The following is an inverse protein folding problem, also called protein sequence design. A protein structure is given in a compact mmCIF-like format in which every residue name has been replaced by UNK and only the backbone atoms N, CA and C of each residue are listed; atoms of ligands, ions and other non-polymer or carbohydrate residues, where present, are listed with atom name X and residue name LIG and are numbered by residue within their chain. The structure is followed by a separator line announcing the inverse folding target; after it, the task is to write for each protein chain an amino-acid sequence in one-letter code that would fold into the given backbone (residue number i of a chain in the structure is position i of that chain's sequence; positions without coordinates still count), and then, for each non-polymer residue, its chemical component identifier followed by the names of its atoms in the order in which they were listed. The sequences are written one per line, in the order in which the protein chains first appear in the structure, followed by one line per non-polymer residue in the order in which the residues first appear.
data_IF_026380389961
#
_entry.id   IF_026380389961
#
_cell.length_a   1.000
_cell.length_b   1.000
_cell.length_c   1.000
_cell.angle_alpha   90.00
_cell.angle_beta   90.00
_cell.angle_gamma   90.00
#
_symmetry.space_group_name_H-M   'P 1'
#
loop_
_entity.id
_entity.type
_entity.pdbx_description
1 polymer ?
#
# COMPACT_ATOMS: atom_id res chain seq x y z
N UNK A 1 73.88 -7.20 -66.85
CA UNK A 1 73.16 -8.36 -67.89
C UNK A 1 72.72 -9.36 -67.15
N UNK A 2 71.68 -10.41 -66.97
CA UNK A 2 71.78 -11.76 -66.25
C UNK A 2 72.15 -12.30 -65.02
N UNK A 3 71.22 -13.07 -64.94
CA UNK A 3 70.24 -13.98 -64.69
C UNK A 3 70.36 -14.82 -63.13
N UNK A 4 68.57 -14.80 -62.73
CA UNK A 4 68.23 -15.57 -61.71
C UNK A 4 69.27 -17.09 -61.40
N UNK A 5 68.85 -18.05 -60.19
CA UNK A 5 67.46 -17.64 -59.22
C UNK A 5 68.15 -17.89 -57.93
N UNK A 6 67.11 -17.54 -57.15
CA UNK A 6 67.37 -17.97 -55.47
C UNK A 6 66.30 -19.29 -55.52
N UNK A 7 67.09 -20.19 -54.23
CA UNK A 7 66.27 -21.57 -53.99
C UNK A 7 66.49 -21.36 -52.65
N UNK A 8 65.29 -21.24 -51.90
CA UNK A 8 65.25 -21.55 -50.58
C UNK A 8 65.28 -23.28 -50.06
N UNK A 9 66.01 -22.70 -49.04
CA UNK A 9 66.46 -23.97 -48.30
C UNK A 9 65.75 -23.66 -46.85
N UNK A 10 64.24 -24.68 -46.65
CA UNK A 10 63.52 -24.22 -45.40
C UNK A 10 64.30 -24.93 -44.56
N UNK A 11 64.63 -23.98 -43.13
CA UNK A 11 64.43 -23.82 -41.78
C UNK A 11 63.05 -23.78 -41.28
N UNK A 12 62.78 -24.82 -40.01
CA UNK A 12 61.44 -25.44 -39.69
C UNK A 12 62.08 -24.51 -38.43
N UNK A 13 61.64 -23.75 -37.83
CA UNK A 13 61.53 -23.05 -36.38
C UNK A 13 60.54 -23.20 -36.15
N UNK A 14 60.09 -24.07 -35.03
CA UNK A 14 59.03 -24.57 -33.55
C UNK A 14 58.64 -23.29 -33.15
N UNK A 15 57.81 -22.50 -33.61
CA UNK A 15 57.46 -21.26 -32.69
C UNK A 15 55.88 -22.23 -31.96
N UNK A 16 56.44 -22.54 -30.81
CA UNK A 16 55.11 -22.63 -29.78
C UNK A 16 54.31 -21.55 -29.47
N UNK A 17 53.04 -21.80 -30.00
CA UNK A 17 52.36 -20.72 -29.80
C UNK A 17 51.19 -21.07 -28.69
N UNK A 18 51.06 -21.01 -27.86
CA UNK A 18 49.83 -21.15 -26.65
C UNK A 18 48.98 -20.01 -26.88
N UNK A 19 47.73 -21.04 -26.69
CA UNK A 19 46.30 -20.49 -27.13
C UNK A 19 46.04 -18.86 -25.98
N UNK A 20 45.77 -18.25 -26.32
CA UNK A 20 44.93 -17.13 -25.98
C UNK A 20 44.21 -17.48 -25.08
N UNK A 21 43.40 -18.25 -25.27
CA UNK A 21 41.98 -18.85 -24.10
C UNK A 21 42.20 -19.13 -23.07
N UNK A 22 43.68 -20.07 -22.58
CA UNK A 22 43.98 -20.50 -21.38
C UNK A 22 43.99 -19.58 -20.10
N UNK A 23 44.87 -18.31 -20.81
CA UNK A 23 45.36 -16.95 -19.49
C UNK A 23 44.04 -16.37 -19.15
N UNK A 24 42.78 -16.21 -19.92
CA UNK A 24 41.62 -15.81 -19.39
C UNK A 24 40.92 -16.54 -18.32
N UNK A 25 41.84 -18.09 -18.51
CA UNK A 25 40.78 -18.73 -17.46
C UNK A 25 41.18 -18.94 -16.69
N UNK A 26 42.48 -18.69 -16.33
CA UNK A 26 43.11 -19.28 -15.39
C UNK A 26 43.14 -17.54 -14.20
N UNK A 27 43.13 -16.54 -15.20
CA UNK A 27 42.71 -14.98 -14.45
C UNK A 27 41.62 -15.06 -13.31
N UNK A 28 40.74 -15.93 -14.22
CA UNK A 28 39.32 -16.06 -13.29
C UNK A 28 39.15 -16.62 -12.47
N UNK A 29 40.28 -17.44 -12.52
CA UNK A 29 40.03 -18.75 -10.93
C UNK A 29 41.05 -18.35 -9.95
N UNK A 30 42.60 -17.20 -10.36
CA UNK A 30 42.75 -16.50 -9.42
C UNK A 30 42.02 -15.40 -8.95
N UNK A 31 40.99 -15.07 -9.36
CA UNK A 31 40.34 -13.64 -8.34
C UNK A 31 39.46 -14.48 -6.96
N UNK A 32 38.47 -15.58 -7.42
CA UNK A 32 38.47 -16.25 -6.43
C UNK A 32 38.86 -16.15 -5.09
N UNK A 33 39.95 -17.03 -5.02
CA UNK A 33 40.87 -16.91 -4.37
C UNK A 33 40.91 -15.88 -2.95
N UNK A 34 41.42 -15.03 -4.54
CA UNK A 34 41.91 -13.75 -3.64
C UNK A 34 40.69 -12.85 -3.11
N UNK A 35 39.33 -12.91 -3.56
CA UNK A 35 37.95 -12.56 -3.06
C UNK A 35 37.69 -13.31 -1.91
N UNK A 36 38.07 -14.33 -1.44
CA UNK A 36 37.63 -15.07 -0.45
C UNK A 36 38.76 -14.53 0.35
N UNK A 37 40.19 -14.39 0.27
CA UNK A 37 41.33 -14.31 1.08
C UNK A 37 41.11 -12.64 1.63
N UNK A 38 40.46 -11.58 0.72
CA UNK A 38 39.82 -10.15 0.68
C UNK A 38 38.39 -10.26 2.50
N UNK A 39 37.59 -11.53 2.07
CA UNK A 39 36.84 -11.69 2.75
C UNK A 39 37.24 -11.86 4.20
N UNK A 40 37.92 -12.86 4.09
CA UNK A 40 38.27 -13.36 5.52
C UNK A 40 39.26 -12.23 6.77
N UNK A 41 40.00 -11.38 5.56
CA UNK A 41 40.78 -10.28 6.24
C UNK A 41 40.35 -9.18 6.87
N UNK A 42 38.76 -9.30 6.12
CA UNK A 42 38.56 -7.51 6.08
C UNK A 42 36.78 -7.78 6.86
N UNK A 43 36.24 -8.74 6.80
CA UNK A 43 34.94 -9.62 7.76
C UNK A 43 35.43 -10.82 8.84
N UNK A 44 35.98 -10.37 9.64
CA UNK A 44 35.90 -11.31 10.85
C UNK A 44 34.65 -12.10 11.20
N UNK A 45 34.72 -13.61 11.32
CA UNK A 45 33.28 -14.41 11.55
C UNK A 45 33.38 -13.78 12.52
N UNK A 46 31.86 -13.24 13.16
CA UNK A 46 31.59 -13.37 14.47
C UNK A 46 31.42 -14.08 15.38
N UNK A 47 32.96 -14.47 15.84
CA UNK A 47 33.07 -14.91 17.01
C UNK A 47 31.43 -15.13 17.96
N UNK A 48 30.78 -15.78 18.49
CA UNK A 48 29.83 -16.11 19.68
C UNK A 48 30.17 -15.35 20.29
N UNK A 49 29.35 -14.73 21.33
CA UNK A 49 29.34 -13.97 22.34
C UNK A 49 29.00 -14.92 23.23
N UNK A 50 29.87 -14.84 24.45
CA UNK A 50 29.66 -15.54 25.67
C UNK A 50 28.58 -15.26 26.40
N UNK A 51 27.93 -16.09 27.26
CA UNK A 51 26.52 -15.26 27.75
C UNK A 51 26.63 -14.57 28.84
N UNK A 52 26.24 -13.27 29.04
CA UNK A 52 26.16 -12.24 30.06
C UNK A 52 25.48 -12.65 31.29
N UNK A 53 26.75 -12.52 32.38
CA UNK A 53 26.04 -12.56 33.66
C UNK A 53 25.09 -11.16 34.01
N UNK A 54 23.93 -11.90 35.13
CA UNK A 54 23.10 -10.88 35.22
C UNK A 54 24.31 -10.08 36.60
N UNK A 55 23.98 -9.21 36.73
CA UNK A 55 24.33 -8.40 38.05
C UNK A 55 23.13 -8.80 38.92
N UNK A 56 23.82 -9.31 39.89
CA UNK A 56 22.96 -10.09 41.17
C UNK A 56 22.39 -8.15 41.69
N UNK A 57 21.17 -7.99 42.11
CA UNK A 57 20.63 -7.15 43.37
C UNK A 57 21.64 -6.88 44.52
N UNK A 58 21.84 -5.74 44.87
CA UNK A 58 22.50 -5.51 46.48
C UNK A 58 21.35 -4.41 47.13
N UNK A 59 20.52 -4.50 47.84
CA UNK A 59 19.85 -3.51 48.56
C UNK A 59 20.90 -2.90 49.06
N UNK A 60 20.76 -1.50 49.29
CA UNK A 60 21.07 -0.52 50.10
C UNK A 60 20.10 0.88 50.08
N UNK A 61 19.40 0.94 51.65
CA UNK A 61 18.73 1.64 51.34
C UNK A 61 19.44 3.86 51.78
N UNK A 62 18.40 4.82 51.54
CA UNK A 62 19.12 6.40 51.09
C UNK A 62 19.78 6.72 51.93
N UNK A 63 20.09 7.80 51.40
CA UNK A 63 21.39 9.18 52.84
C UNK A 63 20.56 10.08 51.97
N UNK A 64 20.27 11.00 53.09
CA UNK A 64 19.91 12.31 52.69
C UNK A 64 20.96 13.54 53.27
N UNK A 65 20.21 14.63 52.07
CA UNK A 65 20.34 16.12 52.23
C UNK A 65 21.92 16.88 51.72
N UNK A 66 22.33 17.90 51.41
CA UNK A 66 21.23 19.12 50.75
C UNK A 66 21.79 19.46 49.68
N UNK A 67 20.63 20.18 48.74
CA UNK A 67 20.39 21.38 47.69
C UNK A 67 22.07 22.55 48.02
N UNK A 68 22.77 23.23 47.20
CA UNK A 68 23.03 24.44 47.18
C UNK A 68 22.79 25.13 45.54
N UNK A 69 22.52 26.42 45.52
CA UNK A 69 21.76 27.28 44.50
C UNK A 69 22.95 27.63 43.43
N UNK A 70 22.46 27.83 42.07
CA UNK A 70 23.17 28.73 41.36
C UNK A 70 22.25 28.81 40.42
N UNK A 71 21.92 30.24 40.57
CA UNK A 71 21.15 31.15 39.30
C UNK A 71 21.82 31.78 37.76
N UNK A 72 21.35 31.34 36.88
CA UNK A 72 21.41 32.58 35.78
C UNK A 72 20.13 32.33 34.78
N UNK A 73 19.41 33.20 34.26
CA UNK A 73 18.37 33.83 33.80
C UNK A 73 17.66 33.43 32.48
N UNK A 74 16.24 32.58 32.09
CA UNK A 74 15.88 33.01 30.87
C UNK A 74 14.53 33.57 30.68
N UNK A 75 14.59 34.37 30.08
CA UNK A 75 13.58 35.45 29.75
C UNK A 75 12.17 35.41 29.62
N UNK A 76 11.42 35.56 29.97
CA UNK A 76 9.66 35.27 29.50
C UNK A 76 9.46 36.23 28.62
N UNK A 77 8.62 35.30 27.76
CA UNK A 77 7.29 35.78 27.39
C UNK A 77 6.77 35.06 26.01
N UNK A 78 5.78 34.40 26.63
CA UNK A 78 4.70 33.73 25.76
C UNK A 78 3.64 32.95 26.76
N UNK A 79 2.46 33.63 27.40
CA UNK A 79 1.70 33.24 27.70
C UNK A 79 1.18 32.14 27.26
N UNK A 80 0.48 30.70 27.99
CA UNK A 80 -0.49 29.74 27.66
C UNK A 80 -1.46 30.11 28.86
N UNK A 81 -3.02 29.72 27.95
CA UNK A 81 -3.90 29.77 29.05
C UNK A 81 -3.84 28.73 29.99
N UNK A 82 -4.58 28.95 31.09
CA UNK A 82 -4.89 28.03 32.05
C UNK A 82 -5.50 26.77 31.85
N UNK A 83 -5.10 25.55 32.47
CA UNK A 83 -6.45 24.56 32.07
C UNK A 83 -7.35 24.53 33.03
N UNK A 84 -8.83 24.03 32.45
CA UNK A 84 -10.19 24.46 33.05
C UNK A 84 -10.06 23.05 33.91
N UNK A 85 -10.19 23.06 35.24
CA UNK A 85 -10.33 22.20 36.31
C UNK A 85 -11.12 20.63 36.54
N UNK A 86 -10.41 19.82 36.10
CA UNK A 86 -11.35 18.45 36.37
C UNK A 86 -12.24 18.33 37.69
N UNK A 87 -13.59 18.26 37.72
CA UNK A 87 -14.41 17.96 38.87
C UNK A 87 -14.71 16.07 38.97
N UNK A 88 -14.34 15.52 39.46
CA UNK A 88 -15.54 14.22 39.92
C UNK A 88 -16.03 14.69 41.41
N UNK A 89 -17.07 13.56 41.51
CA UNK A 89 -17.83 13.01 42.56
C UNK A 89 -18.90 13.61 42.59
N UNK A 90 -20.04 12.60 42.55
CA UNK A 90 -21.47 12.13 43.16
C UNK A 90 -22.52 12.83 43.58
N UNK A 91 -23.56 13.05 42.94
CA UNK A 91 -24.74 12.48 43.84
C UNK A 91 -25.83 11.84 42.93
N UNK A 92 -26.76 10.99 43.62
CA UNK A 92 -27.73 9.91 43.21
C UNK A 92 -28.88 10.90 42.81
N UNK A 93 -29.92 10.84 41.88
CA UNK A 93 -30.99 11.18 41.65
C UNK A 93 -31.71 11.33 40.58
N UNK A 94 -32.61 10.20 40.35
CA UNK A 94 -33.74 10.40 39.54
C UNK A 94 -33.67 10.83 38.13
N UNK A 95 -34.43 9.66 37.07
CA UNK A 95 -34.39 10.17 35.99
C UNK A 95 -36.00 10.51 35.71
N UNK A 96 -36.53 11.25 34.42
CA UNK A 96 -37.31 11.21 34.07
C UNK A 96 -37.11 10.91 32.79
N UNK A 97 -38.53 9.68 31.93
CA UNK A 97 -38.29 8.76 30.90
C UNK A 97 -38.04 9.58 29.65
N UNK A 98 -36.99 8.73 29.16
CA UNK A 98 -37.48 8.39 27.91
C UNK A 98 -37.56 9.26 26.88
N UNK A 99 -37.09 10.39 26.38
CA UNK A 99 -36.41 10.28 24.91
C UNK A 99 -35.25 9.38 24.20
N UNK A 100 -36.45 9.29 23.16
CA UNK A 100 -35.81 8.28 22.04
C UNK A 100 -34.82 9.21 21.64
N UNK A 101 -33.54 8.36 21.96
CA UNK A 101 -32.38 8.74 21.32
C UNK A 101 -32.34 8.60 19.67
N UNK A 102 -32.89 9.75 19.48
CA UNK A 102 -32.53 9.52 17.81
C UNK A 102 -31.28 9.06 17.30
N UNK A 103 -31.36 7.49 16.85
CA UNK A 103 -29.91 7.36 16.11
C UNK A 103 -29.51 8.20 15.17
N UNK A 104 -27.96 8.77 15.93
CA UNK A 104 -27.67 9.98 14.83
C UNK A 104 -27.67 9.41 13.56
N UNK A 105 -27.42 9.93 12.37
CA UNK A 105 -27.09 9.04 10.99
C UNK A 105 -25.69 9.26 11.40
N UNK A 106 -25.58 7.65 10.17
CA UNK A 106 -24.25 7.11 9.89
C UNK A 106 -23.21 8.58 9.66
N UNK A 107 -22.39 8.11 10.73
CA UNK A 107 -21.34 9.29 9.60
C UNK A 107 -20.28 9.28 8.64
N UNK A 108 -20.45 10.58 7.67
CA UNK A 108 -19.86 10.33 6.32
C UNK A 108 -18.59 11.17 6.77
N UNK A 109 -17.76 10.30 6.31
CA UNK A 109 -16.64 10.46 6.26
C UNK A 109 -15.72 11.01 5.33
N UNK A 110 -16.23 10.87 4.46
CA UNK A 110 -16.09 11.49 2.94
C UNK A 110 -15.77 13.12 2.83
N UNK A 111 -16.28 14.21 4.30
CA UNK A 111 -16.01 15.41 3.94
C UNK A 111 -15.17 15.81 5.35
N UNK A 112 -13.92 16.56 4.97
CA UNK A 112 -13.02 16.77 6.30
C UNK A 112 -11.99 17.55 5.86
N UNK A 113 -10.76 17.78 6.63
CA UNK A 113 -9.76 17.89 6.61
C UNK A 113 -8.49 17.01 7.39
N UNK A 114 -7.54 17.54 6.91
CA UNK A 114 -5.75 17.10 7.80
C UNK A 114 -5.87 18.29 8.90
N UNK A 115 -5.79 17.35 9.75
CA UNK A 115 -5.09 18.27 11.32
C UNK A 115 -3.68 17.10 11.68
N UNK A 116 -2.71 18.19 12.79
CA UNK A 116 -1.80 17.67 13.32
C UNK A 116 -2.21 16.96 14.37
N UNK A 117 -1.15 15.59 14.52
CA UNK A 117 -1.61 14.61 14.93
C UNK A 117 0.23 14.38 16.21
N UNK A 118 0.07 14.41 17.11
CA UNK A 118 1.24 14.30 17.40
C UNK A 118 1.60 12.73 17.96
N UNK A 119 0.46 11.38 17.85
CA UNK A 119 0.26 10.33 18.01
C UNK A 119 1.15 9.30 17.25
N UNK A 120 2.17 8.96 17.29
CA UNK A 120 3.28 8.25 16.60
C UNK A 120 2.02 7.28 16.02
N UNK A 121 2.51 6.66 14.31
CA UNK A 121 2.26 5.62 13.80
C UNK A 121 2.36 4.10 14.65
N UNK A 122 1.65 3.45 14.40
CA UNK A 122 1.19 1.86 15.02
C UNK A 122 2.40 1.20 15.21
N UNK A 123 3.40 1.38 13.99
CA UNK A 123 4.07 0.47 13.23
C UNK A 123 5.46 1.26 12.73
N UNK A 124 6.28 0.61 12.43
CA UNK A 124 7.10 1.53 11.73
C UNK A 124 8.12 0.38 10.84
N UNK A 125 8.84 0.92 9.41
CA UNK A 125 9.47 0.03 8.76
C UNK A 125 10.02 -1.37 8.96
N UNK A 126 10.37 -1.63 10.06
CA UNK A 126 10.88 -2.74 10.71
C UNK A 126 10.50 -3.71 11.27
N UNK A 127 9.29 -2.91 12.12
CA UNK A 127 8.58 -3.52 12.98
C UNK A 127 6.85 -4.69 12.08
N UNK A 128 6.89 -4.28 10.51
CA UNK A 128 6.14 -5.10 9.68
C UNK A 128 6.63 -5.41 8.29
N UNK A 129 6.66 -6.85 8.16
CA UNK A 129 7.16 -7.50 7.56
C UNK A 129 6.36 -8.10 6.72
N UNK A 130 4.97 -6.83 6.03
CA UNK A 130 3.99 -7.18 4.71
C UNK A 130 4.13 -5.54 3.83
N UNK A 131 5.14 -4.91 4.18
CA UNK A 131 5.51 -3.50 3.65
C UNK A 131 6.13 -3.96 2.30
N UNK A 132 5.41 -3.69 1.40
CA UNK A 132 5.98 -3.79 0.05
C UNK A 132 7.60 -2.79 -0.05
N UNK A 133 8.30 -3.40 -0.84
CA UNK A 133 9.82 -2.38 -0.57
C UNK A 133 9.66 -1.01 -1.30
N UNK A 134 8.91 -1.11 -1.85
CA UNK A 134 9.01 0.57 -2.60
C UNK A 134 8.01 1.76 -2.26
N UNK A 135 7.64 0.71 -0.65
CA UNK A 135 6.46 1.66 0.29
C UNK A 135 6.63 1.98 1.20
N UNK A 136 8.14 1.27 1.62
CA UNK A 136 8.80 1.43 2.98
C UNK A 136 10.25 2.57 2.96
N UNK A 137 9.17 3.64 2.53
CA UNK A 137 9.91 4.94 2.52
C UNK A 137 10.85 4.98 3.37
N UNK A 138 11.13 4.99 4.93
CA UNK A 138 11.82 5.15 5.64
C UNK A 138 13.15 4.46 5.77
N UNK A 139 13.26 2.81 5.56
CA UNK A 139 13.97 2.22 5.13
C UNK A 139 14.73 2.69 3.92
N UNK A 140 14.12 3.26 3.44
CA UNK A 140 15.01 3.62 1.64
C UNK A 140 15.62 5.22 2.48
N UNK A 141 15.84 5.48 3.23
CA UNK A 141 16.41 6.54 4.01
C UNK A 141 15.35 8.25 3.33
N UNK A 142 13.95 7.96 3.64
CA UNK A 142 13.55 9.58 3.25
C UNK A 142 13.81 10.39 4.44
N UNK A 143 14.08 11.22 4.26
CA UNK A 143 14.74 12.18 5.58
C UNK A 143 13.09 13.28 6.27
N UNK A 144 12.39 13.55 5.64
CA UNK A 144 11.26 13.89 6.04
C UNK A 144 9.89 12.91 6.66
N UNK A 145 9.99 12.95 7.70
CA UNK A 145 9.14 12.59 8.71
C UNK A 145 7.24 12.64 9.14
N UNK A 146 7.55 14.03 8.73
CA UNK A 146 5.87 14.91 9.18
C UNK A 146 4.59 14.64 8.50
N UNK A 147 4.95 14.07 7.40
CA UNK A 147 3.66 13.19 7.20
C UNK A 147 3.22 12.52 7.69
N UNK A 148 3.78 11.63 8.71
CA UNK A 148 3.56 10.97 9.43
C UNK A 148 2.43 11.17 11.10
N UNK A 149 2.46 12.89 10.92
CA UNK A 149 1.84 13.09 11.96
C UNK A 149 0.56 14.20 11.86
N UNK A 150 -0.56 13.46 11.19
CA UNK A 150 -1.95 14.27 10.51
C UNK A 150 -2.88 12.88 10.86
N UNK A 151 -4.09 13.35 10.93
CA UNK A 151 -5.17 12.76 11.38
C UNK A 151 -6.43 13.19 10.49
N UNK A 152 -7.21 12.57 9.76
CA UNK A 152 -8.54 13.17 9.03
C UNK A 152 -9.23 13.72 10.30
N UNK A 153 -10.00 14.86 10.23
CA UNK A 153 -11.43 15.27 11.19
C UNK A 153 -12.21 15.56 9.79
N UNK A 154 -13.35 14.37 10.09
CA UNK A 154 -14.62 14.58 9.60
C UNK A 154 -14.70 15.87 9.80
N UNK A 155 -15.82 16.98 8.98
CA UNK A 155 -16.79 17.64 9.30
C UNK A 155 -17.54 17.89 10.62
N UNK A 156 -18.37 16.44 10.53
CA UNK A 156 -19.74 16.29 11.13
C UNK A 156 -19.74 15.39 12.26
N UNK A 157 -18.21 14.66 12.62
CA UNK A 157 -18.35 13.36 13.47
C UNK A 157 -16.92 13.27 14.14
N UNK A 158 -16.70 12.86 14.70
CA UNK A 158 -15.13 12.07 15.05
C UNK A 158 -14.87 10.62 14.22
N UNK A 159 -13.72 10.85 14.03
CA UNK A 159 -13.22 9.51 13.66
C UNK A 159 -12.17 9.13 14.61
N UNK A 160 -12.83 7.67 15.42
CA UNK A 160 -11.96 7.12 16.23
C UNK A 160 -10.36 6.97 15.62
N UNK A 161 -9.56 6.81 16.43
CA UNK A 161 -8.00 6.52 16.15
C UNK A 161 -8.41 4.65 16.05
N UNK A 162 -7.78 4.22 14.96
CA UNK A 162 -7.29 2.68 14.67
C UNK A 162 -7.14 1.96 16.06
N UNK A 163 -8.47 1.06 16.09
CA UNK A 163 -7.52 -0.24 17.25
C UNK A 163 -7.65 -1.33 16.40
N UNK A 164 -6.42 -1.99 16.70
CA UNK A 164 -5.91 -3.13 16.02
C UNK A 164 -6.85 -4.30 16.98
N UNK A 165 -6.57 -4.14 18.33
CA UNK A 165 -7.67 -5.16 19.18
C UNK A 165 -9.53 -5.42 18.82
N UNK A 166 -9.76 -3.76 18.26
CA UNK A 166 -11.22 -4.19 17.69
C UNK A 166 -11.41 -4.40 16.68
N UNK A 167 -10.57 -4.36 15.91
CA UNK A 167 -10.46 -4.94 14.45
C UNK A 167 -9.99 -6.29 14.41
N UNK A 168 -9.09 -7.11 14.84
CA UNK A 168 -9.10 -8.23 15.23
C UNK A 168 -10.42 -9.28 16.09
N UNK A 169 -10.77 -8.47 16.98
CA UNK A 169 -12.49 -8.75 17.25
C UNK A 169 -13.00 -8.93 16.85
N UNK A 170 -13.82 -7.99 15.81
CA UNK A 170 -14.67 -8.45 14.74
C UNK A 170 -14.20 -9.04 13.50
N UNK A 171 -13.13 -9.42 12.88
CA UNK A 171 -12.56 -10.60 12.06
C UNK A 171 -12.53 -11.77 13.08
N UNK A 172 -13.18 -12.17 14.30
CA UNK A 172 -13.07 -13.52 14.65
C UNK A 172 -13.73 -14.68 13.87
N UNK A 173 -13.38 -15.08 13.32
CA UNK A 173 -13.78 -16.50 13.05
C UNK A 173 -14.45 -15.64 11.34
N UNK A 174 -13.39 -15.16 10.89
CA UNK A 174 -14.47 -14.12 9.55
C UNK A 174 -12.56 -14.33 8.56
N UNK A 175 -13.47 -14.34 7.14
CA UNK A 175 -12.32 -13.82 6.05
C UNK A 175 -12.96 -12.52 5.55
N UNK A 176 -11.31 -11.63 5.83
CA UNK A 176 -11.50 -10.29 5.04
C UNK A 176 -10.63 -11.05 3.27
N UNK A 177 -11.10 -10.16 2.52
CA UNK A 177 -10.18 -9.84 1.00
C UNK A 177 -10.08 -8.67 0.79
N UNK A 178 -8.76 -7.89 0.09
CA UNK A 178 -8.80 -6.83 -0.08
C UNK A 178 -8.72 -7.62 -1.86
N UNK A 179 -9.10 -6.75 -2.95
CA UNK A 179 -9.48 -7.50 -4.25
C UNK A 179 -9.14 -6.19 -4.94
N UNK A 180 -8.18 -5.96 -5.91
CA UNK A 180 -8.17 -5.16 -6.69
C UNK A 180 -6.67 -4.74 -7.56
N UNK A 181 -6.28 -3.73 -7.60
CA UNK A 181 -5.42 -3.07 -8.38
C UNK A 181 -4.17 -2.96 -6.90
N UNK A 182 -2.94 -2.19 -7.04
CA UNK A 182 -1.71 -2.25 -6.44
C UNK A 182 -2.26 -1.10 -4.88
N UNK A 183 -3.10 -0.45 -5.30
CA UNK A 183 -3.97 0.61 -4.05
C UNK A 183 -4.67 -0.54 -3.32
N UNK A 184 -5.55 -1.33 -3.99
CA UNK A 184 -6.12 -2.77 -3.32
C UNK A 184 -5.26 -3.21 -1.99
N UNK A 185 -3.92 -3.11 -2.76
CA UNK A 185 -3.18 -4.34 -1.95
C UNK A 185 -2.34 -3.66 -0.84
N UNK A 186 -1.61 -1.99 -1.24
CA UNK A 186 -1.34 -0.95 -0.46
C UNK A 186 -2.27 -0.66 1.21
N UNK A 187 -3.66 -0.30 0.70
CA UNK A 187 -4.11 -0.78 1.93
C UNK A 187 -4.28 -2.32 2.61
N UNK A 188 -4.51 -3.59 2.13
CA UNK A 188 -4.43 -4.65 2.26
C UNK A 188 -2.94 -5.01 3.59
N UNK A 189 -2.08 -4.54 2.93
CA UNK A 189 -0.75 -4.48 3.28
C UNK A 189 -0.38 -3.74 4.61
N UNK A 190 -1.23 -2.01 4.72
CA UNK A 190 -1.20 -1.61 5.67
C UNK A 190 -1.96 -1.97 7.02
N UNK A 191 -3.41 -2.62 6.71
CA UNK A 191 -4.29 -3.39 7.79
C UNK A 191 -3.43 -4.20 8.05
N UNK A 192 -2.63 -5.11 7.82
CA UNK A 192 -1.82 -6.26 8.48
C UNK A 192 -0.64 -5.85 8.87
N UNK A 193 -0.22 -4.51 9.06
CA UNK A 193 0.79 -3.68 9.54
C UNK A 193 0.08 -3.20 10.90
N UNK A 194 -1.08 -2.49 10.65
CA UNK A 194 -1.86 -2.14 12.26
C UNK A 194 -2.14 -3.51 12.82
N UNK A 195 -2.15 -4.13 12.25
CA UNK A 195 -2.70 -5.35 12.96
C UNK A 195 -1.91 -5.85 13.53
N UNK A 196 -0.50 -6.00 12.78
CA UNK A 196 0.55 -6.92 13.44
C UNK A 196 0.97 -6.60 15.13
N UNK A 197 1.01 -4.81 15.03
CA UNK A 197 1.48 -4.19 16.53
C UNK A 197 0.43 -5.13 17.57
N UNK A 198 -0.53 -5.98 17.29
CA UNK A 198 -1.21 -6.01 18.18
C UNK A 198 -1.17 -8.28 18.33
N UNK A 199 -0.95 -8.38 16.98
CA UNK A 199 -1.18 -10.14 16.77
C UNK A 199 -0.21 -10.55 15.72
N UNK A 200 0.66 -11.13 15.70
CA UNK A 200 1.25 -11.38 14.81
C UNK A 200 0.75 -12.35 13.57
N UNK A 201 0.43 -12.29 11.92
CA UNK A 201 0.02 -12.42 11.11
C UNK A 201 0.92 -14.21 10.64
N UNK A 202 0.30 -14.97 10.32
CA UNK A 202 1.21 -16.19 9.64
C UNK A 202 0.76 -16.12 8.01
N UNK A 203 2.38 -15.81 7.33
CA UNK A 203 1.48 -16.16 5.85
C UNK A 203 1.45 -17.96 5.57
N UNK A 204 0.00 -18.21 5.54
CA UNK A 204 -0.42 -19.90 4.57
C UNK A 204 -0.61 -19.92 3.13
N UNK A 205 -0.43 -18.77 3.01
CA UNK A 205 -0.59 -19.04 1.06
C UNK A 205 -0.04 -17.81 0.67
N UNK A 206 0.84 -18.27 -0.44
CA UNK A 206 1.30 -17.63 -1.75
C UNK A 206 1.24 -17.73 -2.30
N UNK A 207 0.54 -17.09 -4.05
CA UNK A 207 1.35 -17.98 -5.43
C UNK A 207 2.72 -17.77 -6.28
N UNK A 208 3.03 -18.61 -6.76
CA UNK A 208 3.97 -18.54 -7.54
C UNK A 208 5.26 -17.58 -7.26
N UNK A 209 6.01 -16.86 -7.91
CA UNK A 209 6.72 -16.23 -8.18
C UNK A 209 6.30 -14.26 -7.95
N UNK A 210 5.09 -14.07 -8.93
CA UNK A 210 4.08 -12.68 -9.50
C UNK A 210 3.51 -12.09 -7.98
N UNK A 211 3.42 -13.46 -7.12
CA UNK A 211 3.08 -12.88 -5.49
C UNK A 211 1.49 -11.76 -6.04
N UNK A 212 0.86 -12.52 -6.73
CA UNK A 212 -0.75 -11.89 -6.96
C UNK A 212 -2.00 -12.70 -6.20
N UNK A 213 -1.63 -13.50 -5.52
CA UNK A 213 -2.42 -13.66 -4.07
C UNK A 213 -1.54 -14.51 -2.82
N UNK A 214 -2.54 -13.91 -1.32
CA UNK A 214 -1.40 -14.05 -0.76
C UNK A 214 -2.80 -14.40 0.53
N UNK A 215 -2.34 -14.80 1.67
CA UNK A 215 -3.50 -15.31 2.68
C UNK A 215 -2.48 -15.34 3.78
N UNK A 216 -3.42 -14.54 4.86
CA UNK A 216 -2.44 -14.74 6.49
C UNK A 216 -3.82 -14.99 7.23
N UNK A 217 -2.92 -15.95 8.27
CA UNK A 217 -4.19 -16.43 9.41
C UNK A 217 -3.54 -15.80 10.66
N UNK A 218 -4.52 -14.91 11.69
CA UNK A 218 -4.15 -14.43 12.80
C UNK A 218 -4.85 -15.33 13.67
N UNK A 219 -3.76 -16.48 14.63
CA UNK A 219 -4.32 -17.83 15.27
C UNK A 219 -5.09 -17.62 16.33
N UNK A 220 -4.96 -16.63 17.18
CA UNK A 220 -5.36 -16.12 18.24
C UNK A 220 -7.19 -16.02 17.77
N UNK A 221 -7.34 -15.48 16.82
CA UNK A 221 -8.81 -14.91 16.07
C UNK A 221 -9.28 -15.98 15.33
N UNK A 222 -8.61 -16.54 14.23
CA UNK A 222 -9.24 -17.54 13.62
C UNK A 222 -9.95 -16.92 12.75
N UNK A 223 -8.93 -15.78 12.02
CA UNK A 223 -9.03 -14.67 11.24
C UNK A 223 -8.13 -14.47 10.06
N UNK A 224 -8.75 -14.89 9.13
CA UNK A 224 -8.13 -14.59 8.01
C UNK A 224 -8.28 -13.25 7.09
N UNK A 225 -7.02 -12.75 6.78
CA UNK A 225 -6.87 -11.87 5.34
C UNK A 225 -6.40 -11.87 4.13
N UNK A 226 -7.18 -11.83 3.03
CA UNK A 226 -6.36 -12.68 1.73
C UNK A 226 -6.23 -11.10 1.26
N UNK A 227 -5.40 -11.04 0.12
CA UNK A 227 -5.47 -10.15 -0.85
C UNK A 227 -5.06 -10.71 -2.08
N UNK A 228 -6.43 -10.62 -3.20
CA UNK A 228 -6.42 -10.61 -5.02
C UNK A 228 -5.70 -9.53 -5.57
N UNK A 229 -4.90 -10.15 -6.24
CA UNK A 229 -4.71 -8.82 -7.44
C UNK A 229 -5.61 -9.57 -8.34
N UNK A 230 -6.50 -8.54 -8.81
CA UNK A 230 -7.44 -8.53 -9.50
C UNK A 230 -7.63 -7.18 -9.98
N UNK A 231 -7.00 -6.44 -10.55
CA UNK A 231 -6.46 -5.51 -11.08
C UNK A 231 -7.77 -3.83 -11.64
N UNK A 232 -8.76 -5.00 -12.60
CA UNK A 232 -10.04 -4.34 -12.91
C UNK A 232 -11.28 -5.24 -12.95
N UNK A 233 -10.99 -6.00 -11.72
CA UNK A 233 -12.18 -7.03 -11.25
C UNK A 233 -12.96 -8.24 -11.51
N UNK A 234 -12.67 -7.78 -13.19
CA UNK A 234 -13.16 -8.49 -14.60
C UNK A 234 -12.25 -9.50 -14.74
N UNK A 235 -12.43 -10.36 -15.71
CA UNK A 235 -11.19 -11.06 -16.54
C UNK A 235 -10.51 -10.65 -17.57
N UNK A 236 -9.24 -10.78 -17.31
CA UNK A 236 -8.04 -9.48 -17.59
C UNK A 236 -7.21 -10.56 -18.31
N UNK A 237 -6.58 -10.59 -19.51
CA UNK A 237 -5.28 -11.04 -20.05
C UNK A 237 -3.96 -10.00 -19.91
N UNK A 238 -3.51 -9.87 -19.24
CA UNK A 238 -2.76 -8.47 -18.78
C UNK A 238 -1.23 -8.83 -19.85
N UNK A 239 -0.61 -7.70 -20.31
CA UNK A 239 0.28 -6.95 -20.47
C UNK A 239 0.70 -8.05 -21.89
N UNK A 240 -0.08 -8.27 -22.59
CA UNK A 240 -0.03 -8.56 -23.92
C UNK A 240 0.11 -7.46 -25.18
N UNK A 241 1.45 -7.82 -26.28
CA UNK A 241 1.30 -7.29 -27.30
C UNK A 241 1.23 -7.48 -28.68
N UNK A 242 1.10 -6.36 -29.16
CA UNK A 242 0.92 -6.08 -30.64
C UNK A 242 0.78 -5.21 -31.47
N UNK A 243 1.51 -5.29 -32.77
CA UNK A 243 1.93 -4.09 -33.50
C UNK A 243 2.80 -3.27 -32.40
N UNK A 244 3.65 -3.64 -31.23
CA UNK A 244 4.38 -2.63 -30.55
C UNK A 244 3.69 -2.12 -29.50
N UNK A 245 2.43 -1.71 -29.23
CA UNK A 245 1.47 -1.96 -28.37
C UNK A 245 1.43 -2.99 -27.09
N UNK A 246 2.18 -1.86 -25.97
CA UNK A 246 1.41 -3.22 -25.24
C UNK A 246 0.14 -2.90 -24.24
N UNK A 247 -0.42 -3.81 -23.75
CA UNK A 247 -2.22 -3.32 -23.72
C UNK A 247 -2.96 -4.97 -22.77
N UNK A 248 -3.88 -4.56 -21.90
CA UNK A 248 -4.48 -5.68 -21.85
C UNK A 248 -5.47 -5.82 -22.37
N UNK A 249 -5.80 -7.48 -22.64
CA UNK A 249 -7.07 -7.63 -22.75
C UNK A 249 -8.39 -7.54 -21.65
N UNK A 250 -9.29 -6.86 -21.93
CA UNK A 250 -10.35 -6.54 -20.97
C UNK A 250 -11.66 -7.44 -21.05
N UNK A 251 -12.11 -8.04 -20.59
CA UNK A 251 -13.65 -9.18 -20.89
C UNK A 251 -14.14 -8.59 -19.86
N UNK A 252 -15.85 -7.71 -20.31
CA UNK A 252 -16.53 -6.88 -19.59
C UNK A 252 -17.52 -7.75 -18.64
N UNK A 253 -17.36 -9.24 -19.79
CA UNK A 253 -18.86 -9.90 -19.45
C UNK A 253 -18.41 -11.49 -18.80
N UNK A 254 -17.33 -11.17 -18.62
CA UNK A 254 -16.53 -12.61 -17.58
C UNK A 254 -15.83 -11.97 -16.50
N UNK A 255 -15.52 -12.40 -15.05
CA UNK A 255 -15.47 -11.50 -13.94
C UNK A 255 -13.96 -12.96 -13.61
N UNK A 256 -13.37 -12.28 -12.56
CA UNK A 256 -12.06 -12.71 -12.09
C UNK A 256 -12.28 -14.29 -11.29
N UNK A 257 -12.13 -15.20 -11.60
CA UNK A 257 -12.58 -16.77 -10.86
C UNK A 257 -11.64 -16.80 -9.83
N UNK A 258 -10.55 -16.17 -9.83
CA UNK A 258 -9.50 -16.24 -8.74
C UNK A 258 -10.45 -15.96 -6.86
N UNK A 259 -10.89 -14.83 -7.27
CA UNK A 259 -11.70 -14.09 -6.17
C UNK A 259 -13.33 -14.35 -5.83
N UNK A 260 -13.76 -14.48 -7.39
CA UNK A 260 -15.62 -14.77 -7.37
C UNK A 260 -15.42 -15.95 -6.92
N UNK A 261 -14.89 -17.05 -7.16
CA UNK A 261 -15.17 -18.56 -6.94
C UNK A 261 -15.27 -18.89 -5.43
N UNK A 262 -14.41 -17.56 -4.55
CA UNK A 262 -14.16 -17.65 -3.22
C UNK A 262 -15.49 -17.05 -2.44
N UNK A 263 -16.41 -16.22 -2.81
CA UNK A 263 -17.28 -15.46 -2.26
C UNK A 263 -18.15 -15.75 -1.68
N UNK A 264 -18.72 -17.23 -1.63
CA UNK A 264 -19.25 -18.14 -0.46
C UNK A 264 -18.48 -18.09 0.70
N UNK A 265 -16.81 -18.22 0.97
CA UNK A 265 -16.26 -17.94 1.88
C UNK A 265 -15.65 -16.61 2.57
N UNK A 266 -15.89 -15.69 1.94
CA UNK A 266 -15.63 -14.57 2.44
C UNK A 266 -16.71 -14.15 3.45
N UNK A 267 -16.53 -13.30 4.29
CA UNK A 267 -17.37 -12.22 5.53
C UNK A 267 -17.39 -11.14 4.98
N UNK A 268 -16.22 -10.57 4.25
CA UNK A 268 -15.94 -9.32 3.78
C UNK A 268 -15.12 -8.87 2.45
N UNK A 269 -15.30 -8.27 1.64
CA UNK A 269 -14.34 -7.76 0.85
C UNK A 269 -14.28 -6.11 0.74
N UNK A 270 -13.19 -6.10 0.35
CA UNK A 270 -12.63 -4.73 -0.11
C UNK A 270 -11.98 -4.18 -1.38
N UNK A 271 -12.74 -3.73 -2.23
CA UNK A 271 -12.67 -3.68 -3.72
C UNK A 271 -12.32 -2.41 -3.53
N UNK A 272 -10.80 -2.12 -4.69
CA UNK A 272 -10.45 -1.03 -4.96
C UNK A 272 -9.57 -1.25 -6.71
N UNK A 273 -10.27 -0.23 -7.42
CA UNK A 273 -9.56 -0.50 -8.69
C UNK A 273 -9.31 0.96 -9.55
N UNK A 274 -8.66 0.96 -10.27
CA UNK A 274 -8.78 2.34 -10.68
C UNK A 274 -7.84 2.72 -12.45
N UNK A 275 -6.57 2.76 -11.74
CA UNK A 275 -5.37 2.94 -12.47
C UNK A 275 -4.83 2.11 -13.33
N UNK A 276 -5.57 1.05 -13.06
CA UNK A 276 -5.59 0.29 -14.77
C UNK A 276 -6.29 0.34 -15.73
N UNK A 277 -7.20 1.72 -15.93
CA UNK A 277 -8.37 1.60 -16.58
C UNK A 277 -7.30 2.95 -17.41
N UNK A 278 -6.24 3.68 -16.90
CA UNK A 278 -5.81 4.43 -17.29
C UNK A 278 -5.12 4.40 -18.72
N UNK A 279 -4.45 2.83 -18.26
CA UNK A 279 -3.12 2.07 -19.11
C UNK A 279 -3.96 1.26 -20.27
N UNK A 280 -3.34 1.12 -21.34
CA UNK A 280 -3.73 0.78 -22.38
C UNK A 280 -4.83 -0.11 -22.31
N UNK A 281 -5.82 -0.39 -23.06
CA UNK A 281 -6.65 -1.42 -23.00
C UNK A 281 -7.48 -1.64 -24.32
N UNK A 282 -7.89 -3.16 -24.70
CA UNK A 282 -8.89 -3.44 -25.22
C UNK A 282 -9.95 -4.18 -24.77
N UNK A 283 -11.05 -3.69 -24.79
CA UNK A 283 -12.08 -4.07 -24.28
C UNK A 283 -13.23 -4.79 -25.13
N UNK A 284 -13.75 -6.15 -24.00
CA UNK A 284 -14.32 -7.14 -25.00
C UNK A 284 -15.38 -7.23 -24.49
N UNK A 285 -16.97 -7.38 -24.93
CA UNK A 285 -18.33 -7.67 -24.45
C UNK A 285 -18.43 -8.32 -25.39
N UNK A 286 -19.18 -10.21 -24.93
CA UNK A 286 -19.75 -10.87 -25.46
C UNK A 286 -19.08 -11.42 -26.76
N UNK A 287 -18.06 -11.76 -26.44
CA UNK A 287 -16.89 -11.53 -27.75
C UNK A 287 -16.68 -10.78 -28.66
N UNK A 288 -16.90 -9.64 -28.39
CA UNK A 288 -16.36 -8.53 -29.45
C UNK A 288 -15.21 -7.43 -28.64
N UNK A 289 -14.95 -6.89 -29.96
CA UNK A 289 -14.21 -5.58 -29.78
C UNK A 289 -15.46 -4.65 -29.32
N UNK A 290 -15.54 -4.07 -28.36
CA UNK A 290 -16.50 -2.92 -27.96
C UNK A 290 -15.79 -1.62 -28.39
N UNK A 291 -14.35 -1.38 -27.59
CA UNK A 291 -13.48 -0.41 -27.52
C UNK A 291 -12.19 -0.27 -27.19
N UNK A 292 -11.25 0.94 -27.63
CA UNK A 292 -9.98 0.41 -27.00
C UNK A 292 -9.47 1.66 -26.37
N UNK A 293 -8.65 1.53 -25.38
CA UNK A 293 -8.05 2.84 -24.50
C UNK A 293 -6.37 2.93 -24.99
N UNK A 294 -6.08 4.08 -25.34
CA UNK A 294 -4.61 4.58 -25.69
C UNK A 294 -3.98 3.31 -26.41
N UNK A 295 -4.68 3.30 -27.41
CA UNK A 295 -4.05 2.01 -28.52
C UNK A 295 -3.97 2.50 -29.60
N UNK A 296 -3.40 3.89 -30.06
CA UNK A 296 -2.84 4.32 -31.30
C UNK A 296 -1.97 3.15 -31.86
N UNK A 297 -2.46 2.59 -33.42
CA UNK A 297 -1.36 1.65 -33.92
C UNK A 297 -2.27 0.10 -33.70
N UNK A 298 -2.95 0.35 -33.14
CA UNK A 298 -4.18 -1.18 -33.25
C UNK A 298 -5.02 -0.55 -34.46
N UNK A 299 -5.94 -1.89 -34.82
CA UNK A 299 -7.33 -1.07 -35.66
C UNK A 299 -8.33 -1.36 -34.99
N UNK A 300 -8.72 -0.53 -33.86
CA UNK A 300 -9.40 -0.75 -33.19
C UNK A 300 -10.16 0.41 -32.73
N UNK A 301 -11.31 0.91 -32.50
CA UNK A 301 -12.10 1.95 -32.02
C UNK A 301 -11.49 2.75 -30.61
N UNK A 302 -10.99 3.63 -30.77
CA UNK A 302 -10.97 4.36 -29.29
C UNK A 302 -11.79 4.74 -28.49
N UNK A 303 -11.80 4.54 -27.35
CA UNK A 303 -12.85 4.62 -26.29
C UNK A 303 -12.73 5.62 -24.96
N UNK A 304 -12.99 6.28 -24.44
CA UNK A 304 -12.82 6.81 -23.27
C UNK A 304 -12.72 5.63 -21.71
N UNK A 305 -11.54 5.69 -20.71
CA UNK A 305 -12.12 4.88 -19.94
C UNK A 305 -13.07 4.81 -18.91
N UNK A 306 -13.89 5.64 -18.93
CA UNK A 306 -15.02 6.36 -17.85
C UNK A 306 -16.26 5.31 -18.07
N UNK A 307 -16.56 4.98 -19.12
CA UNK A 307 -17.51 4.21 -19.95
C UNK A 307 -17.34 2.70 -19.33
N UNK A 308 -16.01 2.10 -19.35
CA UNK A 308 -15.54 1.12 -19.32
C UNK A 308 -15.07 0.38 -17.42
N UNK A 309 -14.82 1.89 -17.22
CA UNK A 309 -14.68 1.61 -15.71
C UNK A 309 -16.14 1.59 -15.04
N UNK A 310 -16.99 1.98 -15.26
CA UNK A 310 -18.50 2.09 -14.74
C UNK A 310 -18.51 1.16 -15.16
N UNK A 311 -19.00 0.46 -16.41
CA UNK A 311 -19.51 -1.02 -16.33
C UNK A 311 -18.72 -1.97 -15.79
N UNK A 312 -17.59 -2.39 -15.66
CA UNK A 312 -16.73 -3.09 -14.75
C UNK A 312 -17.57 -2.78 -13.53
N UNK A 313 -17.23 -1.97 -12.59
CA UNK A 313 -17.53 -1.53 -11.41
C UNK A 313 -19.09 -2.11 -11.07
N UNK A 314 -19.92 -1.82 -11.84
CA UNK A 314 -21.71 -2.19 -11.78
C UNK A 314 -21.68 -3.48 -12.16
N UNK A 315 -21.62 -4.33 -13.06
CA UNK A 315 -21.18 -5.30 -13.37
C UNK A 315 -21.00 -6.38 -12.60
N UNK A 316 -19.70 -5.96 -11.37
CA UNK A 316 -19.27 -6.45 -10.26
C UNK A 316 -20.01 -6.63 -9.31
N UNK A 317 -20.24 -5.44 -9.38
CA UNK A 317 -21.34 -5.50 -7.87
C UNK A 317 -22.66 -6.38 -8.15
N UNK A 318 -23.10 -6.28 -9.50
CA UNK A 318 -24.49 -6.91 -9.68
C UNK A 318 -24.26 -8.46 -9.53
N UNK A 319 -22.93 -9.06 -10.34
CA UNK A 319 -22.43 -10.01 -10.26
C UNK A 319 -22.49 -10.83 -8.83
N UNK A 320 -21.86 -10.05 -7.70
CA UNK A 320 -21.37 -10.18 -6.12
C UNK A 320 -22.98 -10.30 -5.54
N UNK A 321 -24.36 -9.24 -5.80
CA UNK A 321 -25.42 -9.87 -5.31
C UNK A 321 -26.12 -10.72 -6.30
N UNK A 322 -26.16 -11.49 -7.37
CA UNK A 322 -25.94 -12.94 -8.49
C UNK A 322 -25.59 -13.84 -7.52
N UNK A 323 -24.14 -14.15 -7.30
CA UNK A 323 -23.43 -14.94 -6.83
C UNK A 323 -24.23 -15.54 -5.44
N UNK A 324 -24.26 -14.77 -4.30
CA UNK A 324 -24.48 -14.65 -3.13
C UNK A 324 -25.77 -15.49 -3.11
N UNK A 325 -25.10 -17.14 -2.61
CA UNK A 325 -25.86 -18.10 -1.70
C UNK A 325 -26.64 -17.72 -0.72
N UNK A 326 -27.34 -17.46 -0.30
CA UNK A 326 -28.46 -17.35 0.79
C UNK A 326 -27.51 -18.24 2.20
N UNK A 327 -27.32 -17.39 2.52
CA UNK A 327 -26.54 -17.66 4.00
C UNK A 327 -27.23 -17.82 4.95
N UNK A 328 -27.35 -19.36 5.86
CA UNK A 328 -28.67 -19.27 6.89
C UNK A 328 -27.73 -18.72 8.20
N UNK A 329 -26.54 -18.13 8.42
CA UNK A 329 -25.98 -18.05 9.29
C UNK A 329 -26.40 -16.61 9.72
N UNK A 330 -27.08 -15.72 9.13
CA UNK A 330 -27.36 -13.92 9.77
C UNK A 330 -26.48 -13.20 10.33
N UNK A 331 -25.60 -13.39 9.25
CA UNK A 331 -24.33 -12.07 9.38
C UNK A 331 -24.55 -11.98 7.90
N UNK A 332 -24.38 -10.70 8.55
CA UNK A 332 -24.32 -9.09 6.88
C UNK A 332 -23.25 -9.44 6.80
N UNK A 333 -22.85 -9.68 5.63
CA UNK A 333 -21.44 -9.54 4.48
C UNK A 333 -21.41 -8.01 4.31
N UNK A 334 -20.08 -7.97 4.35
CA UNK A 334 -19.99 -6.45 3.54
C UNK A 334 -19.08 -6.39 2.57
N UNK A 335 -19.29 -5.66 1.55
CA UNK A 335 -18.57 -5.36 0.22
C UNK A 335 -18.52 -3.67 0.18
N UNK A 336 -16.97 -3.04 1.01
CA UNK A 336 -16.35 -2.18 0.73
C UNK A 336 -16.15 -1.92 -0.52
N UNK A 337 -16.12 -0.67 -1.54
CA UNK A 337 -15.66 -0.01 -2.18
C UNK A 337 -15.02 0.95 -2.14
N UNK A 338 -13.58 1.22 -2.19
CA UNK A 338 -12.49 1.99 -2.04
C UNK A 338 -13.11 3.10 -3.49
N UNK A 339 -13.22 4.58 -3.19
CA UNK A 339 -13.06 4.96 -4.45
C UNK A 339 -11.73 5.37 -4.46
N UNK A 340 -11.60 6.34 -6.07
CA UNK A 340 -10.37 6.19 -6.50
C UNK A 340 -9.44 7.76 -5.29
N UNK A 341 -8.12 6.43 -5.50
CA UNK A 341 -6.97 6.63 -5.10
C UNK A 341 -6.30 8.42 -5.48
N UNK A 342 -6.10 9.40 -5.89
CA UNK A 342 -5.24 9.89 -6.60
C UNK A 342 -3.38 9.60 -6.32
N UNK A 343 -3.24 10.57 -7.92
CA UNK A 343 -2.11 10.95 -8.28
C UNK A 343 -1.11 11.93 -7.98
N UNK A 344 -0.01 12.25 -7.63
CA UNK A 344 0.52 13.29 -7.47
C UNK A 344 1.63 14.18 -8.27
N UNK A 345 1.30 13.52 -9.31
CA UNK A 345 2.69 13.74 -10.40
C UNK A 345 2.59 15.25 -11.09
N UNK A 346 3.97 15.90 -10.73
CA UNK A 346 4.56 17.47 -11.10
C UNK A 346 5.50 17.23 -12.36
N UNK A 347 4.85 17.41 -13.53
CA UNK A 347 5.87 17.16 -15.04
C UNK A 347 6.02 15.30 -15.01
N UNK A 348 7.22 14.96 -15.09
CA UNK A 348 7.97 13.48 -15.64
C UNK A 348 7.72 13.01 -14.72
N UNK A 349 7.18 11.62 -14.50
CA UNK A 349 7.50 10.42 -13.18
C UNK A 349 9.02 10.44 -13.37
N UNK A 350 10.13 10.41 -14.15
CA UNK A 350 11.71 9.97 -13.89
C UNK A 350 12.39 11.58 -13.74
N UNK A 351 11.45 12.42 -13.37
CA UNK A 351 12.54 13.84 -13.02
C UNK A 351 12.98 13.59 -11.55
N UNK A 352 13.57 14.56 -11.23
CA UNK A 352 13.51 15.09 -9.45
C UNK A 352 12.64 16.38 -9.22
N UNK A 353 11.40 16.02 -8.63
CA UNK A 353 10.58 16.42 -8.09
C UNK A 353 8.90 16.11 -8.55
N UNK A 354 8.74 15.10 -9.19
CA UNK A 354 8.01 14.23 -9.80
C UNK A 354 6.74 14.37 -8.49
N UNK A 355 6.84 14.78 -7.33
CA UNK A 355 5.82 14.56 -6.08
C UNK A 355 6.61 15.36 -4.87
N UNK A 356 6.44 16.80 -5.13
CA UNK A 356 8.05 17.57 -4.41
C UNK A 356 7.09 18.02 -2.34
N UNK A 357 6.02 17.81 -2.56
CA UNK A 357 5.25 18.27 -1.63
C UNK A 357 5.78 17.53 -0.14
N UNK A 358 5.62 18.07 0.92
CA UNK A 358 6.40 17.39 2.27
C UNK A 358 5.36 17.73 3.10
N UNK A 359 3.66 18.51 2.81
CA UNK A 359 2.58 18.80 3.45
C UNK A 359 1.47 18.45 3.21
N UNK A 360 0.60 18.53 3.57
CA UNK A 360 -0.58 17.72 2.89
C UNK A 360 -0.89 19.60 2.48
N UNK A 361 -2.25 19.86 1.23
CA UNK A 361 -3.10 20.77 0.91
C UNK A 361 -3.95 21.10 2.38
N UNK A 362 -4.00 21.92 2.37
CA UNK A 362 -4.81 22.86 3.12
C UNK A 362 -6.31 22.94 2.78
N UNK A 363 -6.06 23.02 1.45
CA UNK A 363 -7.76 23.11 0.10
C UNK A 363 -6.97 22.42 -1.02
N UNK A 364 -7.71 21.93 -1.61
CA UNK A 364 -7.27 21.94 -3.18
C UNK A 364 -8.61 20.90 -3.52
N UNK A 365 -8.93 21.44 -4.96
CA UNK A 365 -9.85 20.94 -6.03
C UNK A 365 -9.63 19.05 -6.48
N UNK A 366 -10.93 18.78 -6.15
CA UNK A 366 -10.66 17.40 -6.72
C UNK A 366 -11.10 17.23 -8.17
N UNK A 367 -9.75 16.52 -8.66
CA UNK A 367 -9.83 16.83 -10.48
C UNK A 367 -10.93 16.09 -10.94
N UNK A 368 -10.72 16.50 -12.37
CA UNK A 368 -12.11 15.79 -13.09
C UNK A 368 -12.06 14.03 -13.11
N UNK A 369 -11.42 13.26 -13.59
CA UNK A 369 -11.28 12.23 -13.26
C UNK A 369 -11.24 11.41 -12.34
N UNK A 370 -10.63 12.17 -11.04
CA UNK A 370 -10.96 11.43 -9.54
C UNK A 370 -12.68 11.65 -9.29
N UNK A 371 -13.02 12.77 -9.66
CA UNK A 371 -14.65 13.22 -9.31
C UNK A 371 -15.46 12.38 -10.37
N UNK A 372 -14.83 11.86 -11.13
CA UNK A 372 -15.84 10.77 -11.83
C UNK A 372 -15.89 9.55 -11.99
N UNK A 373 -14.68 9.01 -11.33
CA UNK A 373 -14.25 7.71 -10.98
C UNK A 373 -14.62 7.48 -9.57
N UNK A 374 -15.05 8.52 -8.87
CA UNK A 374 -15.68 8.19 -7.01
C UNK A 374 -16.97 8.72 -7.27
N UNK A 375 -17.84 9.21 -8.08
CA UNK A 375 -19.04 9.04 -8.67
C UNK A 375 -19.48 7.93 -8.74
N UNK A 376 -18.96 6.99 -9.95
CA UNK A 376 -19.29 5.67 -10.69
C UNK A 376 -19.12 5.19 -9.06
N UNK A 377 -18.10 5.17 -8.21
CA UNK A 377 -18.52 3.93 -7.69
C UNK A 377 -19.08 4.30 -6.80
N UNK A 378 -19.52 5.55 -6.20
CA UNK A 378 -20.61 6.01 -4.78
C UNK A 378 -21.69 5.51 -5.26
N UNK A 379 -22.17 6.12 -6.81
CA UNK A 379 -23.56 5.52 -7.62
C UNK A 379 -23.82 4.04 -7.65
N UNK A 380 -23.03 3.54 -8.14
CA UNK A 380 -22.80 1.72 -8.01
C UNK A 380 -23.27 1.27 -6.55
N UNK A 381 -22.75 1.58 -5.74
CA UNK A 381 -22.69 1.62 -4.02
C UNK A 381 -24.10 1.66 -4.09
N UNK A 382 -24.76 2.96 -4.45
CA UNK A 382 -26.02 3.21 -3.72
C UNK A 382 -26.70 2.77 -4.42
N UNK A 383 -26.99 2.31 -6.35
CA UNK A 383 -27.82 1.65 -6.71
C UNK A 383 -27.67 -0.40 -6.53
N UNK A 384 -26.54 -0.69 -5.72
CA UNK A 384 -26.49 -2.03 -5.57
C UNK A 384 -27.07 -2.28 -4.13
N UNK A 385 -27.21 -1.19 -2.90
CA UNK A 385 -27.68 -1.32 -1.68
C UNK A 385 -29.15 -0.92 -1.98
N UNK A 386 -29.55 -0.15 -3.72
CA UNK A 386 -31.33 -0.41 -3.65
C UNK A 386 -31.72 -1.91 -3.90
N UNK A 387 -30.94 -2.48 -4.75
CA UNK A 387 -30.99 -3.90 -4.93
C UNK A 387 -31.05 -4.50 -3.96
N UNK A 388 -30.45 -4.37 -3.47
CA UNK A 388 -30.05 -5.71 -2.13
C UNK A 388 -31.15 -5.84 -0.55
N UNK A 389 -32.32 -5.34 -1.49
CA UNK A 389 -33.49 -6.07 -0.68
C UNK A 389 -33.52 -7.56 -0.11
N UNK A 390 -33.27 -8.37 0.66
CA UNK A 390 -33.48 -9.33 1.33
C UNK A 390 -32.15 -10.49 1.12
N UNK A 391 -31.31 -10.08 1.07
CA UNK A 391 -30.06 -11.07 1.14
C UNK A 391 -28.82 -11.18 1.90
N UNK A 392 -28.51 -10.88 2.64
CA UNK A 392 -28.01 -10.40 3.71
C UNK A 392 -26.36 -9.87 3.73
N UNK A 393 -26.49 -9.05 2.23
CA UNK A 393 -25.17 -8.22 1.78
C UNK A 393 -25.91 -6.92 2.17
N UNK A 394 -24.06 -6.35 2.33
CA UNK A 394 -24.61 -4.77 2.92
C UNK A 394 -22.99 -4.15 2.06
N UNK A 395 -23.42 -3.11 0.82
CA UNK A 395 -22.91 -2.38 0.14
C UNK A 395 -22.58 -1.26 0.63
N UNK A 396 -20.59 -0.97 0.77
CA UNK A 396 -20.33 0.58 1.20
C UNK A 396 -19.50 1.07 0.71
N UNK A 397 -19.62 2.39 0.35
CA UNK A 397 -18.43 3.25 -0.22
C UNK A 397 -17.35 3.79 0.53
N UNK A 398 -16.44 2.90 0.52
CA UNK A 398 -15.23 3.39 1.26
C UNK A 398 -14.59 4.86 0.90
N UNK A 399 -15.14 6.13 0.86
CA UNK A 399 -14.94 7.27 0.38
C UNK A 399 -13.86 7.81 0.96
N UNK A 400 -12.52 7.87 0.02
CA UNK A 400 -11.27 8.25 0.76
C UNK A 400 -10.67 8.75 -0.77
N UNK A 401 -11.37 9.67 -1.96
CA UNK A 401 -11.12 10.61 -2.90
C UNK A 401 -10.72 11.84 -2.40
N UNK A 402 -11.42 12.15 -1.12
CA UNK A 402 -10.93 13.74 -1.24
C UNK A 402 -9.86 14.25 0.00
N UNK A 403 -9.71 13.37 0.98
CA UNK A 403 -9.10 12.82 1.89
C UNK A 403 -7.32 12.76 1.16
N UNK A 404 -7.20 11.69 0.40
CA UNK A 404 -6.30 10.98 -0.82
C UNK A 404 -5.41 12.49 -1.38
N UNK A 405 -6.84 13.49 -2.26
CA UNK A 405 -6.58 14.16 -2.83
C UNK A 405 -5.96 15.01 -2.00
N UNK A 406 -5.77 15.26 -0.42
CA UNK A 406 -5.31 16.66 0.43
C UNK A 406 -3.53 15.87 0.54
N UNK A 407 -3.29 14.49 0.51
CA UNK A 407 -2.32 14.20 1.04
C UNK A 407 -0.68 14.00 -0.04
N UNK A 408 -0.38 14.57 -0.63
CA UNK A 408 0.57 14.54 -1.84
C UNK A 408 2.01 14.54 -1.36
N UNK A 409 2.20 14.31 0.30
CA UNK A 409 3.13 14.30 1.30
C UNK A 409 3.09 13.17 1.71
N UNK A 410 2.22 12.15 1.17
CA UNK A 410 2.55 10.66 1.27
C UNK A 410 2.89 9.76 0.58
N UNK A 411 3.24 10.19 -0.81
CA UNK A 411 4.06 9.06 -1.64
C UNK A 411 5.40 8.40 -1.16
N UNK A 412 5.85 7.21 -1.89
CA UNK A 412 7.27 7.57 -1.78
C UNK A 412 8.08 8.06 -2.19
N UNK A 413 7.55 8.41 -3.35
CA UNK A 413 8.48 9.44 -4.65
C UNK A 413 9.75 8.70 -5.11
N UNK A 414 10.75 9.44 -4.70
CA UNK A 414 11.63 9.09 -4.91
C UNK A 414 12.05 7.61 -4.25
N UNK A 415 11.97 7.81 -3.02
CA UNK A 415 12.25 6.86 -1.96
C UNK A 415 11.61 5.42 -1.84
N UNK A 416 10.68 5.31 -3.08
CA UNK A 416 10.60 4.00 -3.26
C UNK A 416 12.00 3.14 -3.87
N UNK A 417 12.61 3.24 -3.88
CA UNK A 417 14.20 3.15 -4.12
C UNK A 417 15.30 3.79 -2.58
N UNK A 418 15.93 2.44 -2.55
CA UNK A 418 17.47 3.23 -2.32
C UNK A 418 18.37 3.83 -2.68
N UNK A 419 19.12 5.04 -2.04
CA UNK A 419 19.93 6.01 -2.47
C UNK A 419 19.48 6.66 -4.42
N UNK A 420 17.81 6.89 -4.11
CA UNK A 420 17.70 7.57 -5.62
C UNK A 420 18.25 8.30 -6.32
N UNK A 421 19.14 9.12 -5.43
CA UNK A 421 19.74 10.48 -5.97
C UNK A 421 21.23 10.03 -6.43
N UNK A 422 21.95 9.08 -5.70
CA UNK A 422 22.97 8.51 -6.47
C UNK A 422 23.67 8.65 -8.08
N UNK A 423 22.92 8.68 -9.07
CA UNK A 423 23.03 8.84 -10.17
C UNK A 423 23.34 9.92 -10.49
N UNK A 424 23.49 10.96 -9.52
CA UNK A 424 23.80 12.43 -9.54
C UNK A 424 23.21 13.49 -9.98
N UNK A 425 23.64 14.39 -10.72
CA UNK A 425 22.56 15.74 -11.27
C UNK A 425 21.30 16.05 -11.08
N UNK A 426 21.37 17.23 -12.14
CA UNK A 426 19.34 17.59 -12.14
C UNK A 426 19.15 16.91 -13.86
N UNK A 427 19.95 16.29 -14.22
CA UNK A 427 19.46 15.60 -15.87
C UNK A 427 19.49 13.72 -15.36
N UNK A 428 20.04 13.36 -13.52
CA UNK A 428 19.61 12.27 -13.44
C UNK A 428 18.53 11.51 -13.81
N UNK A 429 17.74 10.10 -14.37
CA UNK A 429 16.97 9.63 -14.04
C UNK A 429 16.56 9.24 -12.72
N UNK A 430 15.60 9.61 -12.12
CA UNK A 430 15.02 9.49 -10.48
C UNK A 430 13.33 8.88 -10.68
N UNK A 431 13.32 7.79 -11.03
CA UNK A 431 12.02 6.95 -10.61
C UNK A 431 11.66 7.38 -9.79
N UNK A 432 10.07 7.96 -9.78
CA UNK A 432 9.07 8.55 -8.60
C UNK A 432 8.29 7.33 -8.83
N UNK A 433 7.34 7.18 -7.40
CA UNK A 433 6.50 6.49 -7.05
C UNK A 433 5.63 7.52 -6.48
N UNK A 434 4.65 8.27 -7.58
CA UNK A 434 3.67 9.01 -7.10
C UNK A 434 1.60 8.64 -7.12
N UNK A 435 1.84 7.19 -6.94
CA UNK A 435 0.43 6.68 -6.99
C UNK A 435 0.62 6.42 -5.84
N UNK A 436 1.50 5.46 -5.34
CA UNK A 436 1.02 4.41 -3.93
C UNK A 436 1.33 5.55 -2.85
N UNK A 437 1.14 4.88 -1.42
CA UNK A 437 1.43 5.34 -0.34
C UNK A 437 2.94 5.14 0.60
N UNK A 438 3.55 5.26 1.23
CA UNK A 438 4.08 5.43 2.22
C UNK A 438 3.91 4.40 3.28
N UNK A 439 4.24 3.60 3.62
CA UNK A 439 3.98 2.48 5.19
C UNK A 439 4.68 2.93 5.82
N UNK A 440 4.35 2.92 7.53
CA UNK A 440 3.12 3.84 7.62
C UNK A 440 3.24 5.45 6.55
N UNK A 441 1.78 5.32 6.75
CA UNK A 441 1.62 6.71 6.05
C UNK A 441 -0.35 6.87 5.97
N UNK A 442 -0.54 7.87 4.62
CA UNK A 442 -1.84 8.60 4.82
C UNK A 442 -2.95 6.96 4.30
N UNK A 443 -2.63 5.59 3.90
CA UNK A 443 -3.44 4.72 3.78
C UNK A 443 -3.69 4.23 4.67
N UNK A 444 -3.11 4.09 6.03
CA UNK A 444 -3.81 4.01 7.71
C UNK A 444 -4.77 4.41 7.94
N UNK A 445 -4.93 5.57 7.63
CA UNK A 445 -6.40 6.29 7.73
C UNK A 445 -7.65 5.55 6.64
N UNK A 446 -7.21 5.26 5.88
CA UNK A 446 -8.40 4.38 4.65
C UNK A 446 -9.03 2.91 5.17
N UNK A 447 -7.98 2.70 6.61
CA UNK A 447 -8.26 1.43 7.33
C UNK A 447 -9.12 1.90 8.61
N UNK A 448 -8.89 2.78 9.64
CA UNK A 448 -9.65 3.42 10.14
C UNK A 448 -11.01 4.06 9.96
N UNK A 449 -11.27 4.17 8.58
CA UNK A 449 -12.66 4.76 7.74
C UNK A 449 -13.32 3.06 7.51
N UNK A 450 -12.41 2.17 7.34
CA UNK A 450 -12.70 0.63 7.04
C UNK A 450 -13.49 0.50 8.23
N UNK A 451 -12.28 0.73 9.19
CA UNK A 451 -12.43 -0.22 10.49
C UNK A 451 -14.51 0.32 10.61
N UNK A 452 -14.83 1.84 10.85
CA UNK A 452 -16.16 2.05 11.06
C UNK A 452 -16.94 1.54 9.87
N UNK A 453 -16.20 1.53 8.75
CA UNK A 453 -17.16 0.97 7.86
C UNK A 453 -17.95 -0.65 8.23
N UNK A 454 -17.32 -1.45 8.65
CA UNK A 454 -16.89 -3.07 8.52
C UNK A 454 -17.90 -3.32 10.16
N UNK A 455 -17.29 -2.31 11.38
CA UNK A 455 -18.33 -2.82 12.43
C UNK A 455 -19.76 -2.16 12.63
N UNK A 456 -19.63 -0.67 12.42
CA UNK A 456 -20.81 -0.19 12.39
C UNK A 456 -21.96 -0.35 11.81
#
# INVERSE_FOLDING_TARGET
MGTNPSQNHHLQVTQFSLPKKQFVAYGLYALIPLALLHYLLFYPLATAKPPVQLPQLQEDAPAFVPSQHGHAPVNADEQLPPPSPHRQDEVLGNSPAGEAVSASPPCDYADGEWVPDARPPLYNGTSCGTIKDGQNCMAHGRPDTGYLYWRWRPQRCDLPAFSPAAFLRWLRNRHLAFVGDSLARNQGESLLCLLSSHSTPELVYRDGEENKFRRWVFHEYNATVSIFWSPLLVKVVEKAEHAGVRHNNVFLDAFDERWMSQLGALDAAVLSVGHWFLIPGIYHDAGNVVGCHDCAGLNHTETDFFGVFKEAVHRTLAEVTRRQVADTSKKKKVIAFTTFSPAHFQGDWDKTGACPEKRPYKEKEVGYTETAMRKTVVDAVAAANADADAGGLRFAALDVTKLANLRPDGHPGPYMRNDPFAGGGEDARVQNDCVHWCMPGPIDTFNEILLQTVVG
#
